data_IF_106283036721
#
_entry.id   IF_106283036721
#
_cell.length_a   1.000
_cell.length_b   1.000
_cell.length_c   1.000
_cell.angle_alpha   90.00
_cell.angle_beta   90.00
_cell.angle_gamma   90.00
#
_symmetry.space_group_name_H-M   'P 1'
#
loop_
_entity.id
_entity.type
_entity.pdbx_description
1 polymer ?
#
# COMPACT_ATOMS: atom_id res chain seq x y z
N UNK A 1 4.47 -9.75 -12.36
CA UNK A 1 2.77 -9.35 -12.24
C UNK A 1 2.77 -10.20 -13.91
N UNK A 2 1.89 -10.08 -14.86
CA UNK A 2 1.00 -10.81 -15.82
C UNK A 2 1.75 -9.70 -17.08
N UNK A 3 3.01 -9.62 -17.51
CA UNK A 3 3.33 -9.48 -18.23
C UNK A 3 2.89 -9.82 -19.73
N UNK A 4 1.87 -9.13 -19.99
CA UNK A 4 1.29 -9.30 -21.21
C UNK A 4 2.06 -8.90 -22.39
N UNK A 5 3.53 -10.13 -23.03
CA UNK A 5 3.73 -10.20 -23.93
C UNK A 5 3.03 -10.16 -25.28
N UNK A 6 2.66 -8.94 -25.59
CA UNK A 6 1.55 -8.94 -27.03
C UNK A 6 3.26 -9.16 -27.85
N UNK A 7 3.10 -10.18 -28.96
CA UNK A 7 4.10 -10.03 -30.47
C UNK A 7 3.24 -9.18 -30.98
N UNK A 8 3.38 -8.23 -31.42
CA UNK A 8 2.90 -7.11 -32.50
C UNK A 8 3.09 -7.91 -33.89
N UNK A 9 4.64 -7.76 -34.09
CA UNK A 9 5.18 -8.32 -35.52
C UNK A 9 6.43 -8.89 -35.06
N UNK A 10 6.80 -9.81 -36.38
CA UNK A 10 8.47 -10.60 -36.13
C UNK A 10 9.40 -9.39 -35.46
N UNK A 11 9.60 -10.25 -34.44
CA UNK A 11 10.86 -9.09 -33.56
C UNK A 11 10.34 -7.96 -32.64
N UNK A 12 9.21 -7.63 -32.66
CA UNK A 12 8.60 -6.56 -32.13
C UNK A 12 7.40 -6.79 -30.73
N UNK A 13 8.08 -6.88 -29.58
CA UNK A 13 7.30 -7.15 -28.51
C UNK A 13 6.59 -6.12 -27.70
N UNK A 14 5.42 -5.85 -28.02
CA UNK A 14 4.96 -4.58 -27.13
C UNK A 14 4.58 -4.71 -25.67
N UNK A 15 5.03 -3.92 -24.47
CA UNK A 15 5.23 -4.26 -23.58
C UNK A 15 4.13 -3.68 -23.10
N UNK A 16 2.99 -4.29 -22.55
CA UNK A 16 1.82 -3.59 -21.55
C UNK A 16 2.09 -3.53 -20.26
N UNK A 17 2.28 -2.16 -19.35
CA UNK A 17 2.46 -1.89 -18.23
C UNK A 17 1.18 -1.90 -17.55
N UNK A 18 1.08 -3.01 -16.51
CA UNK A 18 -0.48 -2.79 -15.87
C UNK A 18 -0.01 -2.39 -14.44
N UNK A 19 -1.04 -1.13 -14.19
CA UNK A 19 -0.39 -0.27 -13.10
C UNK A 19 -0.93 -1.41 -11.46
N UNK A 20 -0.20 -2.09 -11.16
CA UNK A 20 -0.52 -2.89 -9.86
C UNK A 20 -0.80 -4.63 -10.39
N UNK A 21 -0.50 -5.63 -9.71
CA UNK A 21 -1.24 -7.02 -9.89
C UNK A 21 -2.97 -6.90 -9.53
N UNK A 22 -3.81 -7.50 -10.42
CA UNK A 22 -4.89 -7.67 -10.00
C UNK A 22 -5.19 -7.97 -8.27
N UNK A 23 -4.07 -8.91 -7.73
CA UNK A 23 -4.17 -9.31 -6.51
C UNK A 23 -4.58 -8.33 -5.28
N UNK A 24 -3.20 -7.34 -5.94
CA UNK A 24 -2.62 -6.09 -5.37
C UNK A 24 -4.55 -5.11 -5.06
N UNK A 25 -5.20 -4.98 -6.15
CA UNK A 25 -6.24 -4.36 -6.83
C UNK A 25 -7.29 -4.92 -5.66
N UNK A 26 -7.55 -6.42 -6.04
CA UNK A 26 -8.20 -6.95 -4.89
C UNK A 26 -8.06 -6.78 -3.20
N UNK A 27 -6.76 -6.65 -2.59
CA UNK A 27 -6.54 -6.81 -1.57
C UNK A 27 -7.23 -5.03 -1.16
N UNK A 28 -6.76 -4.26 -2.15
CA UNK A 28 -7.13 -2.92 -1.65
C UNK A 28 -8.47 -2.57 -1.41
N UNK A 29 -9.13 -3.36 -2.40
CA UNK A 29 -10.66 -3.06 -2.55
C UNK A 29 -11.47 -3.92 -1.31
N UNK A 30 -10.58 -5.22 -0.75
CA UNK A 30 -10.80 -5.81 0.47
C UNK A 30 -10.79 -4.87 1.40
N UNK A 31 -9.75 -3.87 1.85
CA UNK A 31 -9.59 -3.25 2.89
C UNK A 31 -10.36 -2.11 2.69
N UNK A 32 -10.67 -1.38 1.68
CA UNK A 32 -11.74 -0.54 1.67
C UNK A 32 -13.23 -1.12 1.71
N UNK A 33 -13.52 -1.99 1.60
CA UNK A 33 -14.75 -2.82 1.80
C UNK A 33 -14.82 -2.71 3.68
N UNK A 34 -14.14 -3.33 4.05
CA UNK A 34 -13.73 -3.58 5.60
C UNK A 34 -14.17 -2.16 6.32
N UNK A 35 -13.31 -0.96 5.49
CA UNK A 35 -13.32 0.03 6.41
C UNK A 35 -14.40 1.07 6.29
N UNK A 36 -15.35 0.56 4.90
CA UNK A 36 -16.64 1.33 4.76
C UNK A 36 -17.59 0.15 5.53
N UNK A 37 -17.51 -1.03 5.88
CA UNK A 37 -18.34 -1.83 7.20
C UNK A 37 -18.28 -1.17 8.84
N UNK A 38 -17.27 -0.84 8.82
CA UNK A 38 -16.35 -0.38 9.95
C UNK A 38 -16.98 0.89 10.26
N UNK A 39 -17.47 2.41 9.30
CA UNK A 39 -18.16 2.86 9.04
C UNK A 39 -19.24 3.11 9.50
N UNK A 40 -19.71 1.64 9.00
CA UNK A 40 -21.19 1.74 8.65
C UNK A 40 -21.73 1.21 10.47
N UNK A 41 -21.05 0.44 10.92
CA UNK A 41 -21.17 -0.15 11.94
C UNK A 41 -21.19 0.92 13.43
N UNK A 42 -20.05 2.02 12.83
CA UNK A 42 -20.20 3.24 13.76
C UNK A 42 -21.01 4.18 13.61
N UNK A 43 -21.19 4.35 12.54
CA UNK A 43 -22.28 5.48 11.83
C UNK A 43 -23.24 4.62 12.87
N UNK A 44 -24.16 3.68 12.59
CA UNK A 44 -25.18 2.64 13.21
C UNK A 44 -25.13 3.35 14.81
N UNK A 45 -24.11 2.94 15.41
CA UNK A 45 -23.81 3.04 17.15
C UNK A 45 -23.87 4.64 17.21
N UNK A 46 -23.15 5.28 17.09
CA UNK A 46 -22.83 6.22 17.47
C UNK A 46 -23.54 7.43 16.93
N UNK A 47 -23.91 7.14 15.61
CA UNK A 47 -24.77 8.64 15.32
C UNK A 47 -23.89 9.85 14.55
N UNK A 48 -22.76 10.17 14.83
CA UNK A 48 -21.65 10.95 14.65
C UNK A 48 -20.64 10.41 13.27
N UNK A 49 -20.82 11.18 12.09
CA UNK A 49 -20.57 11.02 11.32
C UNK A 49 -19.16 11.47 11.06
N UNK A 50 -17.79 12.37 12.18
CA UNK A 50 -16.49 12.74 11.98
C UNK A 50 -16.51 11.56 12.51
N UNK A 51 -16.48 10.89 13.35
CA UNK A 51 -16.00 9.69 14.10
C UNK A 51 -15.67 8.85 13.42
N UNK A 52 -16.93 8.44 13.03
CA UNK A 52 -17.49 7.29 11.94
C UNK A 52 -16.29 7.34 10.64
N UNK A 53 -16.26 7.83 9.85
CA UNK A 53 -15.65 8.15 8.81
C UNK A 53 -13.88 8.57 9.54
N UNK A 54 -13.51 9.20 10.26
CA UNK A 54 -12.28 8.95 10.65
C UNK A 54 -11.65 7.55 10.90
N UNK A 55 -12.44 7.20 11.83
CA UNK A 55 -12.01 5.68 12.02
C UNK A 55 -12.12 4.61 10.56
N UNK A 56 -13.07 4.71 9.85
CA UNK A 56 -13.29 4.02 8.63
C UNK A 56 -12.01 3.94 8.14
N UNK A 57 -11.78 5.63 7.54
CA UNK A 57 -10.83 5.62 6.70
C UNK A 57 -9.27 5.50 7.34
N UNK A 58 -9.52 5.51 8.35
CA UNK A 58 -8.13 4.91 9.28
C UNK A 58 -7.59 3.62 9.53
N UNK A 59 -9.20 2.51 9.49
CA UNK A 59 -8.78 1.45 9.25
C UNK A 59 -8.33 0.73 8.06
N UNK A 60 -9.14 1.34 6.90
CA UNK A 60 -8.78 1.60 5.52
C UNK A 60 -6.94 1.72 5.18
N UNK A 61 -6.64 2.75 5.47
CA UNK A 61 -5.63 3.20 5.29
C UNK A 61 -4.78 2.36 6.34
N UNK A 62 -4.85 1.64 7.33
CA UNK A 62 -4.03 0.78 8.16
C UNK A 62 -3.71 -0.52 7.39
N UNK A 63 -4.89 -1.18 7.12
CA UNK A 63 -5.14 -2.20 6.32
C UNK A 63 -3.98 -1.96 4.82
N UNK A 64 -4.36 -1.35 4.28
CA UNK A 64 -3.12 -0.62 3.23
C UNK A 64 -1.89 -0.66 3.64
N UNK A 65 -1.63 0.00 4.34
CA UNK A 65 -0.42 0.66 4.53
C UNK A 65 0.46 -0.39 4.91
N UNK A 66 0.02 -1.92 6.11
CA UNK A 66 0.78 -2.77 6.33
C UNK A 66 0.71 -3.30 5.24
N UNK A 67 -0.34 -3.45 4.26
CA UNK A 67 0.10 -4.63 2.60
C UNK A 67 1.08 -4.42 1.73
N UNK A 68 0.91 -2.70 1.61
CA UNK A 68 2.23 -2.32 0.99
C UNK A 68 3.45 -2.48 1.70
N UNK A 69 3.84 -1.86 2.83
CA UNK A 69 5.11 -2.26 3.68
C UNK A 69 5.62 -3.48 3.56
N UNK A 70 4.32 -4.47 3.65
CA UNK A 70 4.98 -5.84 3.51
C UNK A 70 5.52 -6.18 2.14
N UNK A 71 5.10 -5.63 1.10
CA UNK A 71 5.84 -5.78 -0.53
C UNK A 71 7.18 -4.78 -0.40
N UNK A 72 6.61 -3.53 0.05
CA UNK A 72 8.19 -2.63 -0.14
C UNK A 72 9.26 -3.40 0.14
N UNK A 73 9.68 -4.28 1.58
CA UNK A 73 10.16 -4.94 2.05
C UNK A 73 10.46 -6.19 1.05
N UNK A 74 9.92 -7.12 0.18
CA UNK A 74 10.05 -8.33 -0.39
C UNK A 74 10.76 -7.95 -1.90
N UNK A 75 10.26 -6.31 -2.05
CA UNK A 75 10.55 -5.66 -3.34
C UNK A 75 12.08 -5.13 -3.30
N UNK A 76 12.54 -4.85 -2.31
CA UNK A 76 13.82 -4.51 -1.97
C UNK A 76 14.76 -5.57 -1.70
N UNK A 77 13.86 -7.05 -1.46
CA UNK A 77 14.56 -8.32 -1.05
C UNK A 77 15.17 -8.28 -2.48
N UNK A 78 14.31 -8.29 -3.55
CA UNK A 78 14.61 -8.61 -4.72
C UNK A 78 15.16 -8.13 -5.77
N UNK A 79 16.24 -7.37 -5.24
CA UNK A 79 17.70 -6.71 -5.80
C UNK A 79 18.64 -7.44 -5.64
N UNK A 80 18.90 -8.27 -6.75
CA UNK A 80 20.05 -9.00 -6.86
C UNK A 80 21.16 -8.02 -6.42
N UNK A 81 22.80 -8.69 -6.70
CA UNK A 81 24.00 -7.95 -7.03
C UNK A 81 24.27 -7.94 -8.20
N UNK A 82 23.30 -7.43 -8.77
CA UNK A 82 23.51 -6.48 -10.30
C UNK A 82 24.60 -5.32 -10.13
N UNK A 83 25.63 -5.89 -11.23
CA UNK A 83 26.57 -5.20 -11.47
C UNK A 83 26.00 -4.30 -12.53
N UNK A 84 26.66 -3.11 -13.08
CA UNK A 84 26.56 -2.72 -14.22
C UNK A 84 25.09 -1.91 -14.82
N UNK A 85 24.78 -2.19 -16.06
CA UNK A 85 23.69 -1.27 -16.89
C UNK A 85 22.04 -1.98 -16.33
N UNK A 86 21.98 -3.12 -16.42
CA UNK A 86 21.24 -3.58 -15.54
C UNK A 86 20.31 -3.72 -14.33
N UNK A 87 21.53 -3.41 -13.33
CA UNK A 87 21.23 -2.83 -11.92
C UNK A 87 20.88 -1.53 -12.03
N UNK A 88 21.02 -0.41 -12.54
CA UNK A 88 20.77 1.01 -13.33
C UNK A 88 19.33 0.80 -13.30
N UNK A 89 18.65 -0.17 -14.66
CA UNK A 89 17.17 -0.11 -15.15
C UNK A 89 16.65 -0.97 -14.24
N UNK A 90 16.94 -2.02 -12.74
CA UNK A 90 16.42 -2.78 -12.22
C UNK A 90 15.84 -1.28 -11.01
N UNK A 91 16.78 -0.69 -10.24
CA UNK A 91 16.80 0.29 -9.86
C UNK A 91 15.79 1.34 -10.44
N UNK A 92 15.99 1.98 -11.17
CA UNK A 92 14.83 3.08 -11.89
C UNK A 92 13.78 2.39 -11.70
N UNK A 93 13.37 0.96 -11.91
CA UNK A 93 11.85 0.40 -11.91
C UNK A 93 10.96 0.17 -10.62
N UNK A 94 12.17 -0.30 -9.62
CA UNK A 94 11.91 -0.05 -8.22
C UNK A 94 11.50 0.83 -7.43
N UNK A 95 12.22 1.93 -8.09
CA UNK A 95 11.81 3.06 -7.43
C UNK A 95 10.84 3.41 -7.89
N UNK A 96 10.78 3.49 -8.95
CA UNK A 96 9.52 4.07 -10.02
C UNK A 96 7.96 3.41 -9.52
N UNK A 97 8.28 2.39 -8.82
CA UNK A 97 6.87 1.42 -8.13
C UNK A 97 7.05 2.10 -6.90
N UNK A 98 7.99 2.21 -6.07
CA UNK A 98 7.69 2.89 -4.82
C UNK A 98 7.29 4.43 -4.74
N UNK A 99 7.94 4.85 -5.42
CA UNK A 99 7.02 6.33 -5.37
C UNK A 99 5.86 6.66 -6.21
N UNK A 100 5.46 5.76 -7.04
CA UNK A 100 4.17 5.62 -7.40
C UNK A 100 2.93 4.94 -6.04
N UNK A 101 3.73 3.97 -5.69
CA UNK A 101 2.76 3.81 -4.39
C UNK A 101 2.50 4.80 -2.90
N UNK A 102 3.92 5.27 -3.00
CA UNK A 102 4.02 6.25 -1.98
C UNK A 102 3.08 7.87 -2.75
N UNK A 103 2.64 8.21 -4.10
CA UNK A 103 1.63 8.92 -4.90
C UNK A 103 0.05 8.59 -4.07
N UNK A 104 0.02 7.33 -4.26
CA UNK A 104 -1.11 6.74 -4.00
C UNK A 104 -2.02 6.85 -2.24
N UNK A 105 -0.28 6.58 -2.10
CA UNK A 105 -0.71 6.76 -0.09
C UNK A 105 -0.78 8.25 0.10
N UNK A 106 -0.41 9.03 -0.12
CA UNK A 106 -0.48 10.30 -0.34
C UNK A 106 -1.62 10.93 -0.80
N UNK A 107 -1.89 10.30 -1.98
CA UNK A 107 -3.53 11.09 -2.52
C UNK A 107 -4.59 10.55 -1.78
N UNK A 108 -4.34 9.24 -0.83
CA UNK A 108 -5.74 8.46 -0.11
C UNK A 108 -5.59 9.53 1.16
N UNK A 109 -4.30 10.00 1.67
CA UNK A 109 -4.36 10.52 3.11
C UNK A 109 -4.83 12.08 2.68
N UNK A 110 -4.21 12.42 1.34
CA UNK A 110 -5.20 13.79 1.20
C UNK A 110 -6.75 14.17 0.94
N UNK A 111 -7.04 12.92 0.42
CA UNK A 111 -8.76 12.86 0.19
C UNK A 111 -9.03 12.34 1.51
N UNK A 112 -8.56 11.39 2.89
CA UNK A 112 -8.89 11.34 4.02
C UNK A 112 -9.44 12.67 4.42
N UNK A 113 -8.40 13.15 4.58
CA UNK A 113 -8.31 14.91 4.93
C UNK A 113 -8.96 16.34 4.43
N UNK A 114 -9.16 15.96 3.30
CA UNK A 114 -10.40 17.17 2.46
C UNK A 114 -11.74 16.26 3.01
N UNK A 115 -11.79 14.89 3.06
CA UNK A 115 -13.19 14.61 3.75
C UNK A 115 -13.74 14.69 4.73
N UNK A 116 -12.57 14.83 5.96
CA UNK A 116 -12.59 14.61 7.30
C UNK A 116 -12.73 16.47 7.39
N UNK A 117 -12.47 17.28 6.86
CA UNK A 117 -12.29 18.57 7.00
C UNK A 117 -13.63 19.38 6.47
N UNK A 118 -14.45 18.64 5.51
CA UNK A 118 -15.50 19.01 4.99
C UNK A 118 -16.75 18.97 5.94
N UNK A 119 -16.40 17.82 6.86
CA UNK A 119 -17.54 17.46 8.21
C UNK A 119 -18.24 18.41 9.02
N UNK A 120 -19.46 18.30 9.62
CA UNK A 120 -20.13 19.62 10.28
C UNK A 120 -19.54 19.81 11.63
N UNK A 121 -18.95 18.68 12.61
CA UNK A 121 -18.23 19.09 13.63
C UNK A 121 -17.14 19.99 13.03
N UNK A 122 -17.29 21.09 13.95
CA UNK A 122 -15.97 21.75 13.70
C UNK A 122 -15.59 22.27 15.10
N UNK A 123 -13.96 22.92 14.76
CA UNK A 123 -13.14 22.60 15.89
C UNK A 123 -11.63 22.65 15.88
N UNK A 124 -11.26 23.05 16.57
CA UNK A 124 -9.13 22.94 16.19
C UNK A 124 -9.00 21.09 16.20
N UNK A 125 -9.47 20.12 16.82
CA UNK A 125 -9.37 18.53 16.96
C UNK A 125 -9.79 18.40 15.07
N UNK A 126 -10.73 18.91 15.27
CA UNK A 126 -11.77 18.12 13.96
C UNK A 126 -11.05 18.71 12.90
N UNK A 127 -11.16 20.04 12.50
CA UNK A 127 -9.88 20.48 11.34
C UNK A 127 -8.46 20.40 11.11
N UNK A 128 -7.61 19.89 11.97
CA UNK A 128 -6.29 20.33 11.79
C UNK A 128 -5.76 19.01 12.73
N UNK A 129 -6.42 18.27 13.38
CA UNK A 129 -5.54 16.83 13.78
C UNK A 129 -6.58 15.66 13.20
N UNK A 130 -8.14 15.35 13.45
CA UNK A 130 -8.59 14.23 13.06
C UNK A 130 -7.65 14.21 11.32
N UNK A 131 -7.90 14.89 10.56
CA UNK A 131 -7.87 14.97 8.99
C UNK A 131 -6.10 13.95 8.86
N UNK A 132 -5.56 14.43 9.74
CA UNK A 132 -3.90 13.93 9.74
C UNK A 132 -4.14 12.75 10.48
N UNK A 133 -5.08 11.94 11.19
CA UNK A 133 -5.05 10.43 12.03
C UNK A 133 -4.80 9.47 10.54
N UNK A 134 -5.70 9.63 9.65
CA UNK A 134 -5.72 8.11 8.62
C UNK A 134 -4.15 7.98 7.79
N UNK A 135 -3.15 8.94 7.85
CA UNK A 135 -2.13 9.30 7.17
C UNK A 135 -0.98 8.78 8.22
N UNK A 136 -1.42 9.51 9.73
CA UNK A 136 0.08 8.80 10.41
C UNK A 136 -0.49 7.28 10.44
N UNK A 137 -1.67 6.76 10.55
CA UNK A 137 -2.26 4.94 10.81
C UNK A 137 -1.83 4.50 9.49
N UNK A 138 -1.87 4.80 8.28
CA UNK A 138 -1.04 4.38 6.93
C UNK A 138 0.12 4.36 6.90
N UNK A 139 1.03 5.15 7.53
CA UNK A 139 2.52 5.34 7.57
C UNK A 139 3.12 4.45 8.22
N UNK A 140 2.30 4.49 9.85
CA UNK A 140 2.74 3.45 10.76
C UNK A 140 2.56 1.70 10.37
N UNK A 141 1.59 1.38 9.93
CA UNK A 141 1.05 0.20 9.26
C UNK A 141 2.04 -0.20 8.79
N UNK A 142 1.93 1.04 7.68
CA UNK A 142 3.25 0.61 6.66
C UNK A 142 4.78 0.45 6.95
N UNK A 143 5.46 1.04 8.00
CA UNK A 143 6.63 0.61 8.53
C UNK A 143 6.13 -1.16 9.32
N UNK A 144 4.83 -0.80 9.92
CA UNK A 144 5.37 -2.04 10.75
C UNK A 144 5.30 -3.68 9.66
N UNK A 145 4.40 -3.47 8.64
CA UNK A 145 4.40 -4.57 7.68
C UNK A 145 5.68 -4.82 7.20
N UNK A 146 6.70 -3.49 6.82
CA UNK A 146 8.09 -3.52 6.43
C UNK A 146 9.07 -4.85 7.94
N UNK A 147 8.81 -4.03 8.79
CA UNK A 147 9.44 -4.82 10.58
C UNK A 147 8.66 -6.39 10.22
N UNK A 148 7.79 -6.31 10.43
CA UNK A 148 7.18 -7.62 10.23
C UNK A 148 8.07 -8.85 9.23
N UNK A 149 8.07 -8.40 7.75
CA UNK A 149 8.54 -9.00 6.46
C UNK A 149 10.19 -9.25 7.14
N UNK A 150 10.62 -8.43 7.99
CA UNK A 150 12.08 -8.04 8.28
C UNK A 150 11.92 -9.08 9.65
N UNK A 151 11.77 -9.25 10.15
CA UNK A 151 11.82 -10.06 11.21
C UNK A 151 11.10 -11.73 10.98
N UNK A 152 10.44 -11.92 9.94
CA UNK A 152 9.86 -12.93 9.44
C UNK A 152 11.00 -13.87 8.66
N UNK A 153 12.16 -12.84 8.30
CA UNK A 153 13.23 -13.85 7.77
C UNK A 153 14.18 -13.77 8.95
N UNK A 154 14.91 -13.06 9.88
CA UNK A 154 15.36 -13.54 10.72
C UNK A 154 15.26 -14.42 11.52
N UNK A 155 13.84 -14.93 11.85
CA UNK A 155 13.79 -15.51 12.35
C UNK A 155 13.50 -17.34 11.83
N UNK A 156 14.11 -17.24 10.42
CA UNK A 156 14.25 -18.62 9.53
C UNK A 156 15.65 -19.38 10.58
N UNK A 157 15.35 -20.40 10.64
CA UNK A 157 16.74 -21.55 10.89
C UNK A 157 17.87 -21.46 9.57
N UNK A 158 19.14 -21.38 9.73
CA UNK A 158 20.02 -20.89 8.11
C UNK A 158 19.55 -22.44 7.37
N UNK A 159 19.65 -23.71 8.37
CA UNK A 159 19.77 -24.88 7.46
C UNK A 159 18.30 -25.28 6.63
N UNK A 160 17.06 -24.08 6.86
CA UNK A 160 16.29 -24.47 5.37
C UNK A 160 16.47 -24.34 4.01
N UNK A 161 16.29 -24.59 3.27
CA UNK A 161 16.08 -24.46 1.51
C UNK A 161 15.66 -22.78 1.71
N UNK A 162 16.82 -21.39 1.92
CA UNK A 162 15.50 -20.14 1.19
C UNK A 162 14.64 -20.59 0.39
N UNK A 163 13.45 -19.93 0.34
CA UNK A 163 12.33 -20.42 -0.33
C UNK A 163 12.76 -19.58 -1.49
N UNK A 164 12.76 -20.14 -2.74
CA UNK A 164 13.09 -19.20 -3.66
C UNK A 164 12.16 -18.23 -3.82
N UNK A 165 12.44 -16.69 -3.76
CA UNK A 165 11.48 -15.58 -4.35
C UNK A 165 11.27 -16.30 -5.59
N UNK A 166 9.79 -16.48 -5.42
CA UNK A 166 9.13 -16.89 -6.86
C UNK A 166 9.10 -15.23 -7.61
N UNK A 167 9.57 -15.27 -8.75
CA UNK A 167 9.92 -13.97 -9.22
C UNK A 167 8.17 -13.71 -10.00
N UNK A 168 8.04 -13.05 -9.51
CA UNK A 168 6.35 -12.27 -10.16
C UNK A 168 6.64 -12.01 -11.15
#
# INVERSE_FOLDING_TARGET
MGQIVKQVAEGTTRYYWYPGDKREWVRAGVAAGIGLVAYGLLYWISRDTLISVTLGISITAGICGVNFGRRDFRAAQGFPELSGRQARRAAVVHGTRAAWRGLVEGCGGAAAAVLIANLPPGGFLANWLLPLVPAAVGALAHQAGMVYERLAVTGMPEDLPRVPVRGY
#
